data_IF_555261023417
#
_entry.id   IF_555261023417
#
_cell.length_a   1.000
_cell.length_b   1.000
_cell.length_c   1.000
_cell.angle_alpha   90.00
_cell.angle_beta   90.00
_cell.angle_gamma   90.00
#
_symmetry.space_group_name_H-M   'P 1'
#
loop_
_entity.id
_entity.type
_entity.pdbx_description
1 polymer ?
#
# COMPACT_ATOMS: atom_id res chain seq x y z
N UNK A 1 -4.60 -45.76 -14.94
CA UNK A 1 -5.16 -45.08 -16.12
C UNK A 1 -6.33 -43.67 -14.76
N UNK A 2 -7.21 -44.65 -14.42
CA UNK A 2 -7.94 -43.42 -13.27
C UNK A 2 -7.38 -42.55 -13.05
N UNK A 3 -6.04 -42.53 -12.02
CA UNK A 3 -6.18 -41.87 -11.60
C UNK A 3 -4.81 -40.29 -12.41
N UNK A 4 -3.97 -40.74 -13.23
CA UNK A 4 -3.90 -39.76 -14.22
C UNK A 4 -5.02 -39.13 -14.77
N UNK A 5 -6.08 -39.57 -14.61
CA UNK A 5 -7.50 -39.00 -15.43
C UNK A 5 -8.17 -37.57 -14.16
N UNK A 6 -7.63 -38.12 -13.10
CA UNK A 6 -8.01 -37.35 -11.28
C UNK A 6 -7.40 -36.35 -11.35
N UNK A 7 -5.95 -36.56 -11.57
CA UNK A 7 -5.01 -35.30 -11.86
C UNK A 7 -4.72 -34.60 -12.69
N UNK A 8 -5.03 -34.97 -13.88
CA UNK A 8 -5.57 -34.04 -14.99
C UNK A 8 -6.56 -32.79 -14.85
N UNK A 9 -7.38 -33.81 -14.41
CA UNK A 9 -9.16 -32.99 -14.01
C UNK A 9 -8.77 -32.01 -12.73
N UNK A 10 -7.86 -32.33 -11.84
CA UNK A 10 -7.37 -31.25 -10.21
C UNK A 10 -6.70 -30.06 -11.08
N UNK A 11 -5.65 -30.66 -12.24
CA UNK A 11 -5.18 -29.48 -12.45
C UNK A 11 -5.93 -29.03 -13.45
N UNK A 12 -6.57 -28.98 -14.40
CA UNK A 12 -7.60 -28.50 -15.35
C UNK A 12 -8.40 -26.91 -14.32
N UNK A 13 -8.92 -27.89 -13.42
CA UNK A 13 -9.94 -27.28 -12.10
C UNK A 13 -8.91 -26.12 -12.05
N UNK A 14 -7.87 -25.99 -10.95
CA UNK A 14 -6.88 -24.97 -10.44
C UNK A 14 -6.31 -24.12 -11.56
N UNK A 15 -6.04 -24.31 -13.08
CA UNK A 15 -6.07 -23.55 -14.07
C UNK A 15 -7.45 -22.48 -14.50
N UNK A 16 -8.36 -23.03 -14.31
CA UNK A 16 -10.13 -22.60 -14.16
C UNK A 16 -9.62 -21.37 -13.24
N UNK A 17 -9.98 -21.34 -12.16
CA UNK A 17 -9.65 -20.91 -10.85
C UNK A 17 -8.85 -19.29 -10.89
N UNK A 18 -7.82 -19.30 -12.20
CA UNK A 18 -6.50 -18.94 -12.03
C UNK A 18 -7.28 -17.52 -13.40
N UNK A 19 -8.26 -17.86 -13.63
CA UNK A 19 -8.86 -16.86 -14.71
C UNK A 19 -9.85 -15.51 -14.85
N UNK A 20 -10.46 -15.40 -12.97
CA UNK A 20 -11.09 -14.08 -12.50
C UNK A 20 -9.80 -13.35 -12.30
N UNK A 21 -8.49 -13.38 -11.93
CA UNK A 21 -7.46 -12.30 -12.02
C UNK A 21 -7.34 -12.12 -13.18
N UNK A 22 -6.87 -12.85 -14.37
CA UNK A 22 -6.32 -12.28 -15.37
C UNK A 22 -7.59 -11.18 -15.85
N UNK A 23 -8.59 -11.43 -15.68
CA UNK A 23 -9.71 -10.83 -16.20
C UNK A 23 -10.04 -9.43 -15.42
N UNK A 24 -9.29 -9.42 -14.33
CA UNK A 24 -9.15 -8.09 -13.15
C UNK A 24 -7.90 -7.34 -13.98
N UNK A 25 -6.97 -7.98 -14.54
CA UNK A 25 -5.99 -7.26 -15.32
C UNK A 25 -6.30 -6.76 -17.22
N UNK A 26 -7.48 -7.51 -17.50
CA UNK A 26 -7.78 -6.54 -18.87
C UNK A 26 -8.91 -5.25 -18.73
N UNK A 27 -8.26 -4.23 -18.31
CA UNK A 27 -9.22 -3.16 -18.47
C UNK A 27 -9.95 -3.42 -19.34
N UNK A 28 -11.08 -3.09 -19.33
CA UNK A 28 -12.72 -2.52 -20.06
C UNK A 28 -12.41 -2.01 -21.25
N UNK A 29 -12.29 -2.40 -22.82
CA UNK A 29 -12.45 -1.50 -23.73
C UNK A 29 -13.12 -0.06 -23.67
N UNK A 30 -11.52 1.18 -23.11
CA UNK A 30 -12.29 2.32 -23.09
C UNK A 30 -12.37 2.70 -21.65
N UNK A 31 -11.98 1.83 -20.59
CA UNK A 31 -11.70 2.29 -18.98
C UNK A 31 -10.22 3.20 -18.77
N UNK A 32 -9.72 3.11 -20.31
CA UNK A 32 -8.37 3.82 -20.13
C UNK A 32 -8.25 5.30 -19.17
N UNK A 33 -9.43 6.30 -19.59
CA UNK A 33 -9.53 7.73 -18.79
C UNK A 33 -10.17 7.33 -17.39
N UNK A 34 -10.82 6.46 -16.78
CA UNK A 34 -11.55 6.16 -15.88
C UNK A 34 -9.99 5.78 -14.91
N UNK A 35 -9.57 4.54 -15.29
CA UNK A 35 -8.40 3.92 -14.63
C UNK A 35 -7.10 5.08 -14.57
N UNK A 36 -6.86 6.31 -15.92
CA UNK A 36 -5.72 6.83 -15.34
C UNK A 36 -6.10 8.33 -14.38
N UNK A 37 -7.73 8.60 -14.33
CA UNK A 37 -8.11 9.21 -13.04
C UNK A 37 -8.15 9.21 -11.68
N UNK A 38 -8.34 7.34 -12.06
CA UNK A 38 -8.35 6.61 -10.47
C UNK A 38 -7.05 6.58 -10.40
N UNK A 39 -6.10 6.33 -10.79
CA UNK A 39 -4.32 6.58 -10.82
C UNK A 39 -3.58 8.00 -10.19
N UNK A 40 -4.40 8.84 -10.51
CA UNK A 40 -4.07 10.41 -10.52
C UNK A 40 -4.84 10.61 -9.27
N UNK A 41 -5.78 10.15 -8.79
CA UNK A 41 -6.53 10.01 -7.21
C UNK A 41 -5.84 9.31 -6.48
N UNK A 42 -5.13 8.42 -7.08
CA UNK A 42 -4.17 7.02 -6.25
C UNK A 42 -2.57 7.72 -5.90
N UNK A 43 -2.41 8.82 -6.83
CA UNK A 43 -1.38 9.07 -6.57
C UNK A 43 -1.49 10.76 -5.79
N UNK A 44 -2.15 11.61 -6.02
CA UNK A 44 -2.68 12.48 -5.19
C UNK A 44 -2.70 12.05 -3.51
N UNK A 45 -3.83 10.34 -3.83
CA UNK A 45 -4.17 10.79 -2.36
C UNK A 45 -2.91 9.62 -1.24
N UNK A 46 -2.21 8.93 -1.77
CA UNK A 46 -1.22 8.24 -1.56
C UNK A 46 0.47 8.41 -1.31
N UNK A 47 0.50 10.05 -2.05
CA UNK A 47 1.43 10.85 -2.39
C UNK A 47 1.81 11.74 -1.93
N UNK A 48 1.50 13.26 -2.66
CA UNK A 48 1.58 14.63 -2.09
C UNK A 48 0.67 14.63 -0.94
N UNK A 49 -0.54 14.81 -1.09
CA UNK A 49 -1.20 14.70 0.24
C UNK A 49 -1.20 14.69 1.01
N UNK A 50 -0.76 12.96 0.93
CA UNK A 50 -0.18 11.78 1.94
C UNK A 50 0.81 12.85 2.65
N UNK A 51 1.60 13.32 2.57
CA UNK A 51 3.05 13.92 2.80
C UNK A 51 2.94 15.35 3.07
N UNK A 52 2.01 16.14 2.60
CA UNK A 52 1.83 17.45 2.88
C UNK A 52 1.27 17.24 3.98
N UNK A 53 0.02 16.35 4.77
CA UNK A 53 -0.78 16.35 6.09
C UNK A 53 0.06 15.66 7.37
N UNK A 54 1.58 14.78 6.81
CA UNK A 54 2.53 14.50 7.84
C UNK A 54 2.95 15.31 7.93
N UNK A 55 3.83 16.01 6.85
CA UNK A 55 4.26 17.38 7.53
C UNK A 55 3.91 18.70 8.22
N UNK A 56 2.32 18.78 8.01
CA UNK A 56 1.42 19.72 8.69
C UNK A 56 1.40 19.38 10.33
N UNK A 57 1.14 17.65 10.31
CA UNK A 57 0.55 17.48 11.86
C UNK A 57 2.08 17.32 12.51
N UNK A 58 3.42 17.06 12.20
CA UNK A 58 4.73 17.33 12.51
C UNK A 58 4.76 19.09 13.16
N UNK A 59 4.55 19.32 11.87
CA UNK A 59 4.67 21.28 12.62
C UNK A 59 4.03 21.61 13.97
N UNK A 60 2.44 21.35 13.54
CA UNK A 60 1.76 21.29 14.43
C UNK A 60 1.85 20.59 16.31
N UNK A 61 2.66 19.64 16.32
CA UNK A 61 3.52 18.99 17.46
C UNK A 61 4.06 19.87 17.94
N UNK A 62 5.30 20.41 16.80
CA UNK A 62 6.38 21.12 17.18
C UNK A 62 5.82 22.21 18.23
N UNK A 63 4.65 23.05 17.63
CA UNK A 63 4.45 24.12 18.14
C UNK A 63 3.69 24.03 18.93
N UNK A 64 2.94 22.92 19.48
CA UNK A 64 2.60 22.65 20.91
C UNK A 64 3.56 22.22 21.82
N UNK A 65 4.68 21.47 21.09
CA UNK A 65 6.11 21.45 22.21
C UNK A 65 6.74 22.78 22.77
N UNK A 66 6.56 23.66 22.13
CA UNK A 66 7.31 25.15 22.30
C UNK A 66 6.21 26.02 23.37
N UNK A 67 4.92 25.69 23.21
CA UNK A 67 4.23 26.25 23.98
C UNK A 67 4.39 25.36 25.38
N UNK A 68 5.25 24.60 25.89
CA UNK A 68 5.55 23.62 27.26
C UNK A 68 4.58 23.16 27.44
N UNK A 69 3.22 23.06 27.48
CA UNK A 69 2.11 22.60 27.82
C UNK A 69 1.95 21.08 27.47
N UNK A 70 2.76 20.73 26.50
CA UNK A 70 2.32 19.34 25.99
C UNK A 70 3.46 18.39 26.46
N UNK A 71 3.17 17.31 26.88
CA UNK A 71 4.23 15.83 27.67
C UNK A 71 5.27 16.10 26.21
N UNK A 72 6.71 16.33 26.27
CA UNK A 72 7.67 15.44 25.53
C UNK A 72 6.99 14.42 25.13
N UNK A 73 7.40 12.91 26.23
CA UNK A 73 6.48 12.09 25.94
C UNK A 73 5.23 11.82 24.68
N UNK A 74 4.81 12.78 24.64
CA UNK A 74 3.37 12.20 24.06
C UNK A 74 3.73 13.10 22.47
N UNK A 75 4.71 14.11 22.40
CA UNK A 75 4.88 14.56 20.73
C UNK A 75 6.16 13.44 20.00
N UNK A 76 7.04 12.68 21.30
CA UNK A 76 7.76 11.69 20.80
C UNK A 76 6.75 10.78 20.53
N UNK A 77 6.33 9.94 20.84
CA UNK A 77 4.77 8.98 19.99
C UNK A 77 4.40 8.98 18.79
N UNK A 78 4.06 10.59 19.12
CA UNK A 78 3.30 11.47 17.42
C UNK A 78 4.15 11.13 16.37
N UNK A 79 5.81 11.91 16.70
CA UNK A 79 6.97 10.82 15.41
C UNK A 79 6.80 10.13 15.18
N UNK A 80 6.90 9.22 16.31
CA UNK A 80 7.11 8.11 15.90
C UNK A 80 6.14 7.52 15.20
N UNK A 81 4.91 7.79 15.39
CA UNK A 81 3.74 7.52 14.83
C UNK A 81 3.74 7.41 13.34
N UNK A 82 3.80 9.08 12.71
CA UNK A 82 4.16 9.46 11.50
C UNK A 82 5.45 8.60 10.65
N UNK A 83 6.17 8.32 11.26
CA UNK A 83 7.67 7.61 10.68
C UNK A 83 6.81 6.60 10.38
N UNK A 84 6.29 5.26 11.06
CA UNK A 84 5.70 4.65 10.95
C UNK A 84 4.89 4.38 9.77
N UNK A 85 4.03 5.03 9.58
CA UNK A 85 3.04 5.21 8.50
C UNK A 85 3.56 5.68 7.18
N UNK A 86 4.24 6.74 7.35
CA UNK A 86 4.52 6.98 6.19
C UNK A 86 6.41 6.00 5.41
N UNK A 87 6.97 5.50 6.56
CA UNK A 87 7.91 4.60 6.36
C UNK A 87 7.65 3.59 5.79
N UNK A 88 6.33 2.89 6.09
CA UNK A 88 6.28 1.69 6.19
C UNK A 88 6.66 1.01 4.71
N UNK A 89 6.64 1.82 3.57
CA UNK A 89 7.34 1.01 2.44
C UNK A 89 8.73 0.81 1.81
N UNK A 90 8.77 1.90 2.58
CA UNK A 90 10.72 1.73 2.64
C UNK A 90 10.98 0.62 3.46
N UNK A 91 10.67 -0.02 4.66
CA UNK A 91 10.85 -0.92 5.57
C UNK A 91 10.77 -2.32 4.85
N UNK A 92 9.14 -2.20 4.26
CA UNK A 92 9.30 -3.88 3.31
C UNK A 92 9.86 -3.71 2.47
N UNK A 93 10.06 -2.73 1.77
CA UNK A 93 11.12 -3.37 0.50
C UNK A 93 12.37 -3.36 0.91
N UNK A 94 13.23 -3.14 1.91
CA UNK A 94 14.47 -3.81 2.61
C UNK A 94 14.29 -4.30 2.97
N UNK A 95 12.71 -5.59 3.58
CA UNK A 95 12.75 -6.64 4.28
C UNK A 95 12.79 -7.76 3.00
N UNK A 96 12.26 -7.26 1.91
CA UNK A 96 12.18 -8.06 0.76
C UNK A 96 13.00 -8.22 -0.17
N UNK A 97 14.35 -7.12 0.00
CA UNK A 97 15.89 -6.94 -0.78
C UNK A 97 16.34 -7.89 0.15
N UNK A 98 16.79 -8.52 0.87
CA UNK A 98 17.28 -9.32 1.95
C UNK A 98 16.35 -11.28 1.83
N UNK A 99 15.21 -10.82 1.75
CA UNK A 99 14.32 -12.45 1.66
C UNK A 99 14.32 -12.95 0.16
N UNK A 100 15.38 -11.60 -0.95
CA UNK A 100 15.10 -12.30 -2.60
C UNK A 100 16.82 -12.40 -3.13
N UNK A 101 17.76 -11.89 -1.83
CA UNK A 101 18.93 -12.88 -2.26
C UNK A 101 19.09 -13.76 -0.79
#
# INVERSE_FOLDING_TARGET
MRLAARIAAALGLLLVSVRPALAQAADPAGSGPIVAALGWLQGTLLGNVATAVAVMAVAAVGFMMLTGRLNWRFGATVIIGVFILFGAGAIVSGIQAVSAG
#
